data_IF_670810456825
#
_entry.id   IF_670810456825
#
_cell.length_a   1.000
_cell.length_b   1.000
_cell.length_c   1.000
_cell.angle_alpha   90.00
_cell.angle_beta   90.00
_cell.angle_gamma   90.00
#
_symmetry.space_group_name_H-M   'P 1'
#
loop_
_entity.id
_entity.type
_entity.pdbx_description
1 polymer ?
#
# COMPACT_ATOMS: atom_id res chain seq x y z
N UNK A 1 -12.79 -7.92 -3.58
CA UNK A 1 -12.40 -6.65 -3.96
C UNK A 1 -12.35 -6.23 -5.24
N UNK A 2 -12.66 -6.70 -6.16
CA UNK A 2 -13.03 -6.48 -7.33
C UNK A 2 -11.89 -4.57 -7.80
N UNK A 3 -12.82 -3.62 -7.35
CA UNK A 3 -12.40 -2.41 -6.94
C UNK A 3 -11.17 -2.00 -6.38
N UNK A 4 -10.44 -2.55 -6.04
CA UNK A 4 -9.33 -2.12 -5.67
C UNK A 4 -8.30 -2.35 -6.92
N UNK A 5 -8.54 -3.02 -7.69
CA UNK A 5 -7.77 -3.33 -9.43
C UNK A 5 -7.67 -1.86 -9.83
N UNK A 6 -8.13 -0.87 -9.77
CA UNK A 6 -8.31 0.40 -10.43
C UNK A 6 -6.66 0.95 -10.12
N UNK A 7 -6.36 1.24 -9.11
CA UNK A 7 -5.21 1.70 -8.33
C UNK A 7 -3.48 1.08 -8.73
N UNK A 8 -3.77 -0.43 -9.60
CA UNK A 8 -3.24 -0.56 -10.22
C UNK A 8 -3.45 -1.29 -11.81
N UNK A 9 -4.21 -0.45 -12.64
CA UNK A 9 -4.37 -0.20 -13.96
C UNK A 9 -3.07 -0.36 -14.36
N UNK A 10 -1.93 0.93 -13.92
CA UNK A 10 -0.73 0.50 -14.59
C UNK A 10 0.34 -1.23 -14.75
N UNK A 11 -0.01 -1.68 -14.18
CA UNK A 11 0.49 -3.43 -14.17
C UNK A 11 -0.15 -3.73 -15.58
N UNK A 12 0.90 -4.57 -16.26
CA UNK A 12 -0.07 -5.17 -17.45
C UNK A 12 -0.41 -6.67 -17.18
N UNK A 13 0.09 -6.88 -15.76
CA UNK A 13 -0.23 -8.52 -15.44
C UNK A 13 -0.42 -7.96 -13.69
N UNK A 14 -2.25 -8.48 -13.54
CA UNK A 14 -2.54 -7.95 -12.15
C UNK A 14 -2.78 -9.60 -11.32
N UNK A 15 -2.00 -10.74 -12.21
CA UNK A 15 -2.27 -12.13 -11.54
C UNK A 15 -1.16 -11.79 -10.45
N UNK A 16 -1.08 -12.96 -9.24
CA UNK A 16 -0.53 -12.67 -7.85
C UNK A 16 0.39 -13.32 -7.84
N UNK A 17 1.03 -13.82 -9.33
CA UNK A 17 2.42 -14.41 -9.65
C UNK A 17 3.11 -13.39 -10.48
N UNK A 18 2.36 -12.62 -10.92
CA UNK A 18 3.16 -11.29 -11.67
C UNK A 18 4.29 -10.82 -10.96
N UNK A 19 5.36 -10.10 -11.71
CA UNK A 19 6.36 -9.24 -10.95
C UNK A 19 6.81 -8.35 -10.29
N UNK A 20 5.19 -7.37 -11.07
CA UNK A 20 4.79 -5.85 -10.16
C UNK A 20 3.90 -6.70 -9.29
N UNK A 21 3.25 -7.21 -8.89
CA UNK A 21 2.44 -7.81 -7.61
C UNK A 21 3.35 -8.70 -6.42
N UNK A 22 4.55 -9.32 -6.87
CA UNK A 22 5.68 -9.82 -6.02
C UNK A 22 6.57 -8.86 -5.29
N UNK A 23 6.79 -8.05 -6.19
CA UNK A 23 7.54 -6.86 -5.39
C UNK A 23 6.98 -5.70 -4.75
N UNK A 24 5.62 -5.89 -5.47
CA UNK A 24 4.71 -4.25 -4.39
C UNK A 24 4.31 -5.61 -2.95
N UNK A 25 4.34 -6.51 -3.13
CA UNK A 25 4.16 -7.22 -1.96
C UNK A 25 5.32 -6.96 -0.63
N UNK A 26 6.53 -7.21 -1.39
CA UNK A 26 7.08 -7.08 -0.60
C UNK A 26 7.50 -5.71 -0.30
N UNK A 27 7.10 -4.23 -0.60
CA UNK A 27 7.10 -2.80 -0.48
C UNK A 27 6.22 -2.78 0.65
N UNK A 28 4.85 -4.01 0.61
CA UNK A 28 3.56 -3.68 1.52
C UNK A 28 4.02 -4.09 3.01
N UNK A 29 5.09 -5.14 2.76
CA UNK A 29 5.07 -6.25 3.78
C UNK A 29 6.93 -5.15 5.11
N UNK A 30 7.35 -4.53 3.88
CA UNK A 30 8.52 -3.43 4.62
C UNK A 30 7.34 -2.33 5.19
N UNK A 31 6.67 -1.72 4.67
CA UNK A 31 5.65 -0.70 5.73
C UNK A 31 5.31 -1.14 6.87
N UNK A 32 4.87 -2.83 6.58
CA UNK A 32 4.08 -3.17 7.48
C UNK A 32 5.27 -3.83 9.23
N UNK A 33 6.47 -4.22 8.71
CA UNK A 33 7.51 -3.81 9.53
C UNK A 33 7.83 -2.80 10.11
N UNK A 34 8.13 -1.49 9.09
CA UNK A 34 8.03 -0.21 9.65
C UNK A 34 6.94 -0.04 10.53
N UNK A 35 5.93 0.26 10.36
CA UNK A 35 4.56 -0.20 11.12
C UNK A 35 4.77 -0.51 12.28
N UNK A 36 4.99 -1.73 12.47
CA UNK A 36 5.43 -2.41 13.70
C UNK A 36 6.76 -1.87 15.31
N UNK A 37 7.44 -1.90 14.06
CA UNK A 37 8.80 -0.89 14.79
C UNK A 37 8.56 0.35 15.59
N UNK A 38 7.49 1.30 14.98
CA UNK A 38 6.90 2.50 15.38
C UNK A 38 5.78 2.63 15.91
N UNK A 39 5.53 1.32 16.72
CA UNK A 39 3.86 0.79 17.26
C UNK A 39 3.15 1.81 18.46
N UNK A 40 4.41 2.12 18.79
CA UNK A 40 3.83 3.53 19.85
C UNK A 40 3.63 4.95 19.89
N UNK A 41 3.64 4.91 18.69
CA UNK A 41 3.71 6.32 17.37
C UNK A 41 3.07 6.21 16.11
N UNK A 42 2.27 5.14 15.81
CA UNK A 42 1.83 5.22 13.81
C UNK A 42 1.29 6.15 13.60
N UNK A 43 0.15 6.96 14.06
CA UNK A 43 0.42 8.24 13.35
C UNK A 43 1.69 9.18 12.91
N UNK A 44 2.66 9.59 13.81
CA UNK A 44 3.42 10.42 13.49
C UNK A 44 4.77 9.32 12.72
N UNK A 45 4.48 7.72 12.93
CA UNK A 45 5.73 7.34 11.95
C UNK A 45 5.38 6.20 10.75
N UNK A 46 3.94 6.72 10.35
CA UNK A 46 3.83 6.21 8.99
C UNK A 46 2.82 7.71 8.30
N UNK A 47 3.75 9.45 8.63
CA UNK A 47 2.89 9.93 8.13
C UNK A 47 2.92 10.28 6.87
N UNK A 48 4.80 9.86 6.33
CA UNK A 48 4.78 9.95 4.49
C UNK A 48 3.61 8.88 3.80
N UNK A 49 3.36 7.49 4.63
CA UNK A 49 2.61 6.72 3.78
C UNK A 49 1.35 7.40 3.92
N UNK A 50 0.83 8.14 4.61
CA UNK A 50 -0.01 8.72 4.57
C UNK A 50 -0.17 9.36 3.68
N UNK A 51 0.47 10.20 3.89
CA UNK A 51 0.53 11.13 2.78
C UNK A 51 0.67 10.66 1.48
N UNK A 52 1.44 10.05 0.93
CA UNK A 52 1.51 9.28 -0.03
C UNK A 52 0.20 8.59 -0.91
N UNK A 53 -0.59 7.93 0.16
CA UNK A 53 -2.29 7.12 0.23
C UNK A 53 -2.80 7.86 -0.40
N UNK A 54 -2.87 9.54 0.89
CA UNK A 54 -4.10 10.53 0.58
C UNK A 54 -4.20 11.42 -0.70
N UNK A 55 -2.74 11.82 -0.92
CA UNK A 55 -2.29 13.07 -1.84
C UNK A 55 -1.87 13.07 -2.98
N UNK A 56 -0.97 11.49 -3.16
CA UNK A 56 -0.61 11.74 -4.56
C UNK A 56 -1.60 10.19 -5.32
N UNK A 57 -1.78 9.38 -4.60
CA UNK A 57 -2.32 7.80 -4.60
C UNK A 57 -3.75 8.05 -4.92
N UNK A 58 -4.17 8.87 -3.84
CA UNK A 58 -5.81 9.12 -3.57
C UNK A 58 -6.65 7.81 -3.53
N UNK A 59 -6.07 7.08 -2.78
CA UNK A 59 -6.65 5.82 -2.46
C UNK A 59 -7.92 5.97 -1.19
N UNK A 60 -8.90 5.84 -1.69
CA UNK A 60 -10.14 5.68 -0.75
C UNK A 60 -10.18 5.03 0.31
N UNK A 61 -10.03 5.74 1.40
CA UNK A 61 -9.65 4.79 2.85
C UNK A 61 -10.63 3.46 2.91
N UNK A 62 -11.54 3.44 2.60
CA UNK A 62 -12.55 2.18 2.43
C UNK A 62 -12.08 1.03 1.67
N UNK A 63 -10.60 1.34 1.11
CA UNK A 63 -9.52 0.25 0.75
C UNK A 63 -8.68 0.02 1.81
N UNK A 64 -8.64 0.03 2.99
CA UNK A 64 -7.66 0.10 4.01
C UNK A 64 -8.37 -1.01 5.31
N UNK A 65 -9.88 -1.10 4.95
CA UNK A 65 -10.83 -1.61 6.22
C UNK A 65 -10.70 -3.20 6.11
#
# INVERSE_FOLDING_TARGET
YPQTKTYFAHWKDQSPTSPSARKHGITVMSGVADAVSKIDDLKGGLLNLSELHAFTLRVDPANFS
#
